data_IF_721702014282
#
_entry.id   IF_721702014282
#
_cell.length_a   1.000
_cell.length_b   1.000
_cell.length_c   1.000
_cell.angle_alpha   90.00
_cell.angle_beta   90.00
_cell.angle_gamma   90.00
#
_symmetry.space_group_name_H-M   'P 1'
#
loop_
_entity.id
_entity.type
_entity.pdbx_description
1 polymer ?
#
# COMPACT_ATOMS: atom_id res chain seq x y z
N UNK A 1 -15.72 -7.44 -6.63
CA UNK A 1 -14.60 -6.35 -6.45
C UNK A 1 -13.75 -7.34 -6.49
N UNK A 2 -12.46 -6.77 -7.31
CA UNK A 2 -11.07 -7.58 -7.63
C UNK A 2 -9.95 -7.30 -6.51
N UNK A 3 -9.27 -7.99 -6.22
CA UNK A 3 -8.00 -8.11 -5.12
C UNK A 3 -7.02 -8.45 -6.08
N UNK A 4 -6.38 -7.78 -6.01
CA UNK A 4 -4.74 -8.29 -6.37
C UNK A 4 -4.09 -8.54 -5.84
N UNK A 5 -2.84 -9.34 -6.08
CA UNK A 5 -1.41 -9.47 -4.72
C UNK A 5 -0.89 -9.89 -6.17
N UNK A 6 0.95 -9.32 -5.69
CA UNK A 6 1.82 -9.80 -6.43
C UNK A 6 2.72 -9.61 -5.87
N UNK A 7 3.85 -10.73 -5.82
CA UNK A 7 5.21 -11.39 -5.16
C UNK A 7 5.98 -10.54 -6.20
N UNK A 8 7.05 -9.77 -5.98
CA UNK A 8 7.98 -9.65 -6.69
C UNK A 8 9.39 -10.21 -5.57
N UNK A 9 10.06 -10.49 -6.37
CA UNK A 9 11.75 -10.27 -5.98
C UNK A 9 12.45 -9.46 -6.28
N UNK A 10 13.61 -9.01 -5.35
CA UNK A 10 14.43 -8.04 -4.44
C UNK A 10 15.84 -8.29 -4.73
N UNK A 11 16.34 -7.55 -5.46
CA UNK A 11 16.33 -6.00 -5.94
C UNK A 11 15.80 -5.82 -7.35
N UNK A 12 15.56 -7.03 -8.25
CA UNK A 12 15.38 -6.98 -9.37
C UNK A 12 13.74 -6.76 -9.63
N UNK A 13 12.99 -6.40 -8.98
CA UNK A 13 12.00 -6.12 -8.54
C UNK A 13 10.91 -7.00 -9.86
N UNK A 14 11.55 -7.62 -10.15
CA UNK A 14 10.26 -9.08 -11.11
C UNK A 14 9.55 -10.07 -10.34
N UNK A 15 8.16 -9.93 -10.85
CA UNK A 15 6.93 -10.51 -10.35
C UNK A 15 7.35 -12.22 -10.81
N UNK A 16 7.46 -12.38 -9.59
CA UNK A 16 7.46 -14.41 -9.29
C UNK A 16 5.85 -15.02 -8.84
N UNK A 17 5.22 -13.89 -8.61
CA UNK A 17 3.81 -14.62 -8.72
C UNK A 17 2.49 -13.77 -8.68
N UNK A 18 1.46 -13.68 -9.56
CA UNK A 18 -0.08 -13.13 -9.65
C UNK A 18 -0.85 -13.65 -9.35
N UNK A 19 -1.94 -12.74 -8.07
CA UNK A 19 -2.83 -14.09 -7.61
C UNK A 19 -3.99 -12.67 -8.24
N UNK A 20 -5.32 -13.16 -8.29
CA UNK A 20 -6.11 -12.21 -8.13
C UNK A 20 -7.23 -13.05 -7.46
N UNK A 21 -8.13 -11.79 -6.96
CA UNK A 21 -9.57 -13.00 -6.23
C UNK A 21 -10.65 -12.00 -6.28
N UNK A 22 -11.65 -12.48 -6.69
CA UNK A 22 -12.80 -11.62 -6.99
C UNK A 22 -13.79 -12.08 -6.30
N UNK A 23 -14.52 -11.30 -5.50
CA UNK A 23 -15.65 -11.69 -4.36
C UNK A 23 -16.69 -10.77 -4.73
N UNK A 24 -17.98 -10.65 -4.02
CA UNK A 24 -19.10 -9.78 -4.20
C UNK A 24 -18.58 -9.30 -2.90
N UNK A 25 -19.25 -7.54 -2.94
CA UNK A 25 -19.14 -7.01 -1.95
C UNK A 25 -20.11 -7.73 -0.89
N UNK A 26 -19.74 -7.78 0.29
CA UNK A 26 -20.79 -8.14 1.34
C UNK A 26 -20.77 -6.91 2.35
N UNK A 27 -20.86 -5.61 2.01
CA UNK A 27 -20.72 -4.84 3.34
C UNK A 27 -20.79 -3.21 2.74
N UNK A 28 -21.67 -2.42 3.07
CA UNK A 28 -21.36 -1.09 2.29
C UNK A 28 -20.08 -0.53 2.59
N UNK A 29 -20.21 0.75 1.78
CA UNK A 29 -19.19 1.72 2.32
C UNK A 29 -19.45 2.83 3.14
N UNK A 30 -18.59 2.50 4.39
CA UNK A 30 -18.51 3.57 5.36
C UNK A 30 -16.79 4.54 5.41
N UNK A 31 -17.08 5.45 5.19
CA UNK A 31 -15.78 6.15 5.26
C UNK A 31 -15.01 6.12 6.99
N UNK A 32 -13.67 5.58 6.56
CA UNK A 32 -13.01 5.16 7.33
C UNK A 32 -12.86 3.66 7.51
N UNK A 33 -13.89 2.89 7.44
CA UNK A 33 -14.04 1.44 7.29
C UNK A 33 -13.71 0.78 5.98
N UNK A 34 -12.95 1.18 5.34
CA UNK A 34 -12.53 0.65 3.97
C UNK A 34 -11.95 -0.62 4.40
N UNK A 35 -10.93 -0.34 5.44
CA UNK A 35 -10.38 -2.05 5.82
C UNK A 35 -11.38 -2.94 5.58
N UNK A 36 -12.82 -2.98 6.25
CA UNK A 36 -14.03 -4.36 6.54
C UNK A 36 -14.37 -4.50 5.26
N UNK A 37 -14.49 -3.19 3.77
CA UNK A 37 -14.99 -3.66 3.03
C UNK A 37 -13.96 -4.22 1.65
N UNK A 38 -12.58 -3.82 1.66
CA UNK A 38 -11.29 -4.74 0.99
C UNK A 38 -10.54 -5.53 1.58
N UNK A 39 -10.65 -5.51 3.24
CA UNK A 39 -9.61 -6.86 3.62
C UNK A 39 -9.91 -8.14 3.74
N UNK A 40 -11.15 -8.37 3.43
CA UNK A 40 -11.78 -10.13 3.11
C UNK A 40 -11.39 -10.33 1.73
N UNK A 41 -11.16 -9.53 0.78
CA UNK A 41 -11.02 -9.95 -1.08
C UNK A 41 -9.58 -9.68 -0.38
N UNK A 42 -8.54 -9.37 0.08
CA UNK A 42 -7.31 -8.89 0.19
C UNK A 42 -6.66 -10.56 0.53
N UNK A 43 -7.78 -10.84 2.12
CA UNK A 43 -7.36 -12.06 2.28
C UNK A 43 -7.09 -13.38 1.55
N UNK A 44 -8.62 -13.23 1.33
CA UNK A 44 -8.74 -13.79 0.20
C UNK A 44 -7.35 -14.72 -1.10
N UNK A 45 -7.48 -13.12 -0.99
CA UNK A 45 -6.26 -13.30 -2.16
C UNK A 45 -4.84 -13.54 -1.66
N UNK A 46 -4.32 -12.94 -0.28
CA UNK A 46 -3.55 -13.79 -0.26
C UNK A 46 -3.05 -15.37 0.55
N UNK A 47 -4.50 -16.20 1.16
CA UNK A 47 -4.41 -17.40 1.11
C UNK A 47 -4.00 -17.94 0.03
N UNK A 48 -4.35 -18.18 -1.64
CA UNK A 48 -3.82 -18.14 -2.80
C UNK A 48 -2.38 -18.16 -3.27
N UNK A 49 -1.97 -17.12 -2.32
CA UNK A 49 -0.42 -16.96 -2.71
C UNK A 49 0.54 -18.04 -2.38
N UNK A 50 1.73 -18.66 -2.56
CA UNK A 50 2.56 -19.74 -2.53
C UNK A 50 3.85 -19.14 -1.94
N UNK A 51 4.36 -18.23 -2.43
CA UNK A 51 5.48 -17.53 -2.13
C UNK A 51 5.05 -16.89 -0.85
N UNK A 52 5.76 -16.91 -0.28
CA UNK A 52 5.55 -16.25 0.99
C UNK A 52 6.16 -14.53 1.05
N UNK A 53 5.61 -13.75 1.09
CA UNK A 53 6.24 -12.12 1.13
C UNK A 53 7.02 -12.21 2.44
N UNK A 54 8.09 -11.37 2.54
CA UNK A 54 8.99 -11.08 3.49
C UNK A 54 8.30 -9.51 4.29
N UNK A 55 7.77 -8.87 3.13
CA UNK A 55 7.62 -7.06 3.58
C UNK A 55 6.09 -7.52 2.25
N UNK A 56 5.22 -6.84 2.62
CA UNK A 56 3.63 -6.16 1.83
C UNK A 56 3.98 -4.65 1.64
N UNK A 57 3.23 -4.76 0.70
CA UNK A 57 3.09 -3.27 0.25
C UNK A 57 1.50 -3.15 0.19
N UNK A 58 0.80 -2.18 0.69
CA UNK A 58 -0.52 -2.35 0.59
C UNK A 58 -1.16 -0.79 -0.23
N UNK A 59 -1.72 -0.12 -1.17
CA UNK A 59 -1.82 1.08 -1.49
C UNK A 59 -3.25 1.47 -0.45
N UNK A 60 -2.95 2.01 0.21
CA UNK A 60 -3.43 2.22 1.37
C UNK A 60 -3.04 2.59 2.75
N UNK A 61 -3.21 3.30 4.03
CA UNK A 61 -2.80 3.93 5.16
C UNK A 61 -2.70 2.59 5.68
N UNK A 62 -1.84 2.78 7.01
CA UNK A 62 -1.43 1.60 8.05
C UNK A 62 -2.24 3.16 9.56
N UNK A 63 -1.07 3.54 9.89
CA UNK A 63 -0.79 4.03 11.42
C UNK A 63 -1.51 5.67 11.03
N UNK A 64 -1.25 6.11 9.64
CA UNK A 64 -1.94 7.90 9.24
C UNK A 64 -3.22 7.75 8.77
N UNK A 65 -4.38 6.68 9.98
CA UNK A 65 -5.75 7.00 10.07
C UNK A 65 -6.30 7.65 11.39
N UNK A 66 -7.43 7.61 11.01
CA UNK A 66 -8.51 8.70 12.14
C UNK A 66 -8.16 7.48 13.74
N UNK A 67 -8.14 6.38 13.33
CA UNK A 67 -8.23 4.95 14.27
C UNK A 67 -6.42 4.68 15.40
N UNK A 68 -5.46 5.02 14.03
CA UNK A 68 -4.42 4.56 14.03
C UNK A 68 -4.19 2.72 13.77
N UNK A 69 -5.18 2.75 12.75
CA UNK A 69 -5.41 1.46 12.08
C UNK A 69 -6.11 1.32 10.88
N UNK A 70 -5.44 1.52 9.64
CA UNK A 70 -5.75 1.41 8.49
C UNK A 70 -5.69 0.46 8.47
N UNK A 71 -6.10 -0.12 6.61
CA UNK A 71 -5.88 -1.50 5.75
C UNK A 71 -4.73 -2.03 6.32
N UNK A 72 -3.59 -1.27 5.96
CA UNK A 72 -1.82 -1.82 6.29
C UNK A 72 -1.68 -2.61 7.35
N UNK A 73 -2.62 -2.02 8.52
CA UNK A 73 -2.67 -2.37 9.65
C UNK A 73 -3.18 -3.78 10.10
N UNK A 74 -4.87 -3.64 9.53
CA UNK A 74 -5.50 -4.65 9.84
C UNK A 74 -4.83 -5.95 8.68
N UNK A 75 -4.44 -6.12 7.47
CA UNK A 75 -4.09 -6.85 6.75
C UNK A 75 -2.70 -7.28 7.63
N UNK A 76 -1.68 -6.69 7.98
CA UNK A 76 -0.86 -7.12 8.61
C UNK A 76 -1.00 -7.40 9.64
N UNK A 77 -1.62 -7.40 10.56
CA UNK A 77 -2.03 -8.23 12.11
C UNK A 77 -2.50 -9.69 11.48
N UNK A 78 -3.80 -9.65 10.56
CA UNK A 78 -4.04 -10.85 9.90
C UNK A 78 -2.85 -11.58 9.18
N UNK A 79 -2.53 -11.54 8.72
CA UNK A 79 -1.16 -11.98 7.83
C UNK A 79 0.32 -12.13 9.38
N UNK A 80 -0.02 -11.37 10.19
CA UNK A 80 1.09 -11.66 10.76
C UNK A 80 2.48 -11.00 9.83
N UNK A 81 2.32 -10.30 9.25
CA UNK A 81 3.60 -10.02 8.36
C UNK A 81 3.99 -8.50 8.51
N UNK A 82 5.21 -8.40 8.27
CA UNK A 82 5.83 -6.59 8.10
C UNK A 82 4.61 -6.22 6.94
N UNK A 83 4.21 -5.57 7.61
CA UNK A 83 3.42 -4.50 6.29
C UNK A 83 3.39 -2.87 5.88
N UNK A 84 3.65 -2.10 5.00
CA UNK A 84 3.21 -1.04 4.89
C UNK A 84 2.31 -0.30 3.92
N UNK A 85 1.93 1.30 4.45
CA UNK A 85 0.80 1.29 3.54
C UNK A 85 1.37 2.31 2.36
N UNK A 86 1.60 2.43 1.60
CA UNK A 86 1.92 3.40 0.77
C UNK A 86 0.53 4.14 -0.19
N UNK A 87 0.15 5.00 0.26
CA UNK A 87 -1.23 6.00 -0.32
C UNK A 87 -0.69 7.10 -0.96
N UNK A 88 -1.60 6.92 -2.04
CA UNK A 88 -1.68 8.36 -3.43
C UNK A 88 -2.17 9.42 -2.68
N UNK A 89 -2.65 9.84 -1.65
CA UNK A 89 -3.19 11.19 -1.14
C UNK A 89 -3.37 11.13 0.04
N UNK A 90 -3.31 12.27 0.91
CA UNK A 90 -3.51 12.77 2.36
C UNK A 90 -5.21 11.90 2.55
N UNK A 91 -5.07 11.52 3.75
CA UNK A 91 -6.34 11.11 4.68
C UNK A 91 -6.42 11.88 5.87
N UNK A 92 -5.65 11.81 6.62
CA UNK A 92 -5.66 12.66 8.12
C UNK A 92 -4.32 13.06 8.00
N UNK A 93 -3.76 14.11 9.08
CA UNK A 93 -2.67 14.62 9.71
C UNK A 93 -1.70 16.13 8.88
N UNK A 94 -0.98 16.61 8.97
CA UNK A 94 -0.11 17.68 8.39
C UNK A 94 1.23 17.65 8.45
N UNK A 95 1.26 18.04 7.20
CA UNK A 95 2.82 18.28 6.65
C UNK A 95 3.30 19.03 5.94
N UNK A 96 4.83 19.31 5.87
CA UNK A 96 5.33 20.16 4.83
C UNK A 96 5.56 19.52 3.58
N UNK A 97 5.75 20.16 2.83
CA UNK A 97 5.66 19.22 1.14
C UNK A 97 7.43 18.85 1.56
N UNK A 98 8.00 17.99 0.56
CA UNK A 98 8.93 17.37 0.88
C UNK A 98 10.21 18.29 -0.09
N UNK A 99 11.17 17.59 -0.43
CA UNK A 99 12.11 18.52 -1.18
C UNK A 99 11.44 18.21 -2.68
N UNK A 100 12.33 18.94 -3.94
CA UNK A 100 11.85 18.17 -5.01
C UNK A 100 12.30 16.74 -5.67
N UNK A 101 13.58 16.54 -4.90
CA UNK A 101 14.06 15.44 -5.34
C UNK A 101 13.60 13.94 -5.25
N UNK A 102 14.04 13.02 -5.13
CA UNK A 102 13.84 11.38 -5.36
C UNK A 102 14.60 11.43 -3.82
N UNK A 103 14.06 10.27 -2.93
CA UNK A 103 14.25 10.30 -1.37
C UNK A 103 14.27 11.33 -0.75
N UNK A 104 13.92 12.75 -1.15
CA UNK A 104 13.32 13.82 0.10
C UNK A 104 11.97 13.40 0.81
N UNK A 105 12.04 13.56 2.09
CA UNK A 105 10.66 13.33 2.97
C UNK A 105 10.64 14.29 3.67
N UNK A 106 9.85 14.77 4.41
CA UNK A 106 9.39 14.72 5.88
C UNK A 106 8.50 13.96 6.61
N UNK A 107 8.34 14.24 7.64
CA UNK A 107 6.97 13.68 8.32
C UNK A 107 5.89 14.22 8.37
N UNK A 108 4.86 13.16 8.69
CA UNK A 108 3.30 13.56 8.66
C UNK A 108 3.32 13.51 10.39
N UNK A 109 2.22 14.47 10.40
CA UNK A 109 2.18 14.66 11.92
C UNK A 109 0.30 14.61 12.49
N UNK A 110 0.09 14.19 13.03
CA UNK A 110 -1.16 13.74 13.56
C UNK A 110 -1.96 15.26 14.30
N UNK A 111 -3.10 15.39 14.94
CA UNK A 111 -3.31 16.58 15.71
C UNK A 111 -2.57 17.20 16.99
N UNK A 112 -1.92 15.61 17.77
CA UNK A 112 -1.41 16.10 18.87
C UNK A 112 -0.02 15.78 18.46
N UNK A 113 0.71 16.27 17.29
CA UNK A 113 2.00 16.48 16.98
C UNK A 113 2.75 15.13 16.84
N UNK A 114 2.18 13.90 17.26
CA UNK A 114 2.70 12.20 16.83
C UNK A 114 3.06 12.52 15.43
N UNK A 115 4.50 11.56 15.07
CA UNK A 115 4.67 10.81 13.22
C UNK A 115 3.94 9.73 13.26
N UNK A 116 3.13 9.78 12.08
CA UNK A 116 2.03 8.66 12.35
C UNK A 116 2.46 8.39 10.92
N UNK A 117 3.41 8.75 10.09
CA UNK A 117 3.87 8.38 8.86
C UNK A 117 4.85 9.57 8.33
N UNK A 118 5.21 9.18 6.82
CA UNK A 118 6.09 9.84 6.07
C UNK A 118 5.62 10.57 5.00
N UNK A 119 5.92 11.73 4.25
CA UNK A 119 5.61 12.17 3.11
C UNK A 119 7.03 12.59 2.05
N UNK A 120 6.80 10.99 1.10
CA UNK A 120 8.31 10.42 0.49
C UNK A 120 7.98 11.15 -1.24
N UNK A 121 8.99 11.60 -1.45
CA UNK A 121 8.89 12.19 -2.93
C UNK A 121 9.74 10.80 -3.36
N UNK A 122 8.68 9.94 -4.01
CA UNK A 122 9.48 8.77 -5.25
C UNK A 122 10.38 9.40 -6.61
N UNK A 123 9.79 9.93 -6.83
CA UNK A 123 10.21 11.03 -8.36
C UNK A 123 10.58 11.99 -8.49
N UNK A 124 11.58 12.34 -8.87
CA UNK A 124 12.08 13.75 -8.76
C UNK A 124 10.40 14.67 -9.44
N UNK A 125 10.37 15.75 -8.80
CA UNK A 125 9.26 17.18 -8.80
C UNK A 125 7.95 15.94 -9.57
N UNK A 126 7.41 15.31 -8.71
CA UNK A 126 6.01 13.96 -8.84
C UNK A 126 5.61 14.64 -7.48
N UNK A 127 4.53 15.04 -7.35
CA UNK A 127 3.33 14.37 -6.45
C UNK A 127 4.28 13.47 -5.24
N UNK A 128 4.28 13.33 -4.07
CA UNK A 128 5.12 12.19 -3.11
C UNK A 128 3.66 11.54 -2.59
N UNK A 129 3.81 10.31 -2.33
CA UNK A 129 3.41 9.28 -1.66
C UNK A 129 3.49 9.30 0.03
N UNK A 130 2.61 8.92 0.08
CA UNK A 130 2.27 9.05 2.14
C UNK A 130 2.57 7.72 2.58
N UNK A 131 3.85 7.46 2.66
CA UNK A 131 4.21 6.04 3.89
C UNK A 131 3.76 6.25 5.39
N UNK A 132 3.19 4.81 5.58
CA UNK A 132 2.93 5.11 7.02
C UNK A 132 3.27 3.13 7.33
N UNK A 133 3.73 2.95 8.59
CA UNK A 133 3.56 1.62 9.07
C UNK A 133 2.22 0.97 9.28
N UNK A 134 1.52 -0.49 8.78
CA UNK A 134 0.80 -1.34 8.83
C UNK A 134 1.49 -1.73 10.19
N UNK A 135 2.15 -3.01 10.08
CA UNK A 135 2.45 -3.75 11.56
C UNK A 135 4.03 -4.56 11.22
N UNK A 136 4.68 -4.41 12.31
CA UNK A 136 5.92 -5.17 12.52
C UNK A 136 7.42 -4.30 11.14
N UNK A 137 7.08 -3.23 11.56
CA UNK A 137 8.12 -2.45 10.31
C UNK A 137 8.16 -0.90 11.43
N UNK A 138 9.61 -0.43 11.25
CA UNK A 138 9.50 0.76 11.56
C UNK A 138 9.81 1.83 10.37
N UNK A 139 9.15 2.93 10.46
CA UNK A 139 8.95 4.16 9.43
C UNK A 139 10.04 4.56 8.71
N UNK A 140 11.29 4.83 9.34
CA UNK A 140 12.16 4.32 8.45
C UNK A 140 12.54 3.62 7.68
N UNK A 141 12.51 2.03 7.87
CA UNK A 141 12.51 0.90 6.91
C UNK A 141 11.42 1.20 5.87
N UNK A 142 10.18 1.51 6.22
CA UNK A 142 9.15 1.89 5.43
C UNK A 142 8.99 2.69 3.90
N UNK A 143 10.12 3.59 4.77
CA UNK A 143 10.39 4.90 3.86
C UNK A 143 11.62 4.33 2.60
N UNK A 144 12.56 3.62 3.74
CA UNK A 144 13.71 2.90 2.44
C UNK A 144 13.16 1.77 1.59
N UNK A 145 12.69 0.72 2.16
CA UNK A 145 11.77 -0.15 1.04
C UNK A 145 11.51 0.67 0.20
N UNK A 146 10.17 1.90 0.49
CA UNK A 146 9.67 2.44 -0.64
C UNK A 146 10.40 2.98 -1.67
N UNK A 147 11.58 3.43 -1.42
CA UNK A 147 12.26 4.04 -2.27
C UNK A 147 13.03 3.28 -3.08
N UNK A 148 13.40 1.95 -2.66
CA UNK A 148 13.92 0.70 -2.91
C UNK A 148 13.01 0.06 -4.00
N UNK A 149 11.85 -0.10 -3.83
CA UNK A 149 10.94 -0.81 -4.43
C UNK A 149 10.94 0.41 -5.96
N UNK A 150 11.41 1.41 -5.76
CA UNK A 150 10.48 2.61 -7.24
C UNK A 150 11.67 1.72 -8.52
N UNK A 151 10.61 1.84 -9.42
CA UNK A 151 11.23 2.16 -11.07
C UNK A 151 11.23 3.04 -11.69
N UNK A 152 11.51 4.37 -11.12
CA UNK A 152 11.30 5.20 -12.20
C UNK A 152 10.12 6.24 -11.56
N UNK A 153 9.19 5.42 -11.75
CA UNK A 153 7.87 5.90 -11.32
C UNK A 153 7.18 6.11 -10.09
N UNK A 154 6.40 7.02 -10.21
CA UNK A 154 5.60 7.77 -8.57
C UNK A 154 4.94 6.63 -7.51
N UNK A 155 4.27 5.86 -8.01
CA UNK A 155 3.82 4.13 -7.24
C UNK A 155 5.13 3.30 -7.00
N UNK A 156 5.55 2.82 -5.69
CA UNK A 156 6.45 1.83 -6.22
C UNK A 156 6.06 0.39 -6.71
N UNK A 157 6.56 -0.27 -6.99
CA UNK A 157 6.55 -1.45 -7.90
C UNK A 157 5.52 -2.47 -7.44
N UNK A 158 5.44 -2.98 -6.18
CA UNK A 158 4.66 -3.79 -5.50
C UNK A 158 3.29 -3.08 -5.59
N UNK A 159 3.01 -2.12 -5.60
CA UNK A 159 1.32 -1.39 -5.64
C UNK A 159 0.80 -1.28 -6.44
N UNK A 160 1.98 -1.18 -7.99
CA UNK A 160 2.24 -0.14 -9.21
C UNK A 160 1.47 -1.55 -9.82
N UNK A 161 2.12 -2.73 -9.60
CA UNK A 161 2.37 -4.12 -9.98
C UNK A 161 0.80 -4.74 -10.07
N UNK A 162 0.40 -4.40 -8.78
CA UNK A 162 -1.06 -5.10 -8.37
C UNK A 162 -1.90 -4.11 -8.61
N UNK A 163 -1.80 -3.02 -8.82
CA UNK A 163 -3.29 -1.97 -9.50
C UNK A 163 -3.39 -2.18 -11.10
N UNK A 164 -2.04 -2.61 -11.46
CA UNK A 164 -2.03 -3.32 -12.88
C UNK A 164 -3.05 -4.31 -12.92
N UNK A 165 -2.35 -5.15 -12.63
CA UNK A 165 -3.14 -6.38 -12.33
C UNK A 165 -5.07 -6.39 -12.07
N UNK A 166 -4.93 -5.83 -11.21
CA UNK A 166 -6.12 -5.81 -10.47
C UNK A 166 -7.25 -5.21 -11.72
N UNK A 167 -6.60 -4.14 -12.80
CA UNK A 167 -7.45 -3.59 -13.45
C UNK A 167 -7.43 -4.09 -14.73
N UNK A 168 -6.56 -5.10 -15.53
CA UNK A 168 -6.78 -5.82 -16.42
C UNK A 168 -7.47 -7.19 -16.31
N UNK A 169 -7.47 -7.75 -15.06
CA UNK A 169 -8.66 -8.81 -14.46
C UNK A 169 -9.85 -8.28 -14.58
N UNK A 170 -10.15 -7.47 -14.11
CA UNK A 170 -11.25 -6.34 -14.61
C UNK A 170 -11.80 -6.15 -15.58
N UNK A 171 -11.21 -6.22 -16.13
CA UNK A 171 -11.34 -5.39 -18.00
C UNK A 171 -11.60 -6.68 -18.76
N UNK A 172 -10.92 -7.93 -18.40
CA UNK A 172 -11.11 -9.32 -18.92
C UNK A 172 -11.82 -9.75 -18.26
N UNK A 173 -12.53 -10.05 -17.04
CA UNK A 173 -13.76 -9.79 -16.92
C UNK A 173 -14.89 -9.22 -17.47
N UNK A 174 -15.24 -8.24 -18.08
CA UNK A 174 -16.25 -7.66 -18.44
C UNK A 174 -15.96 -7.71 -19.87
N UNK A 175 -14.73 -8.31 -20.19
CA UNK A 175 -15.21 -8.38 -22.29
C UNK A 175 -14.55 -7.98 -22.64
N UNK A 176 -14.17 -6.32 -21.84
CA UNK A 176 -13.62 -5.39 -22.89
C UNK A 176 -11.83 -5.81 -22.63
N UNK A 177 -11.46 -5.92 -24.47
CA UNK A 177 -9.72 -6.33 -24.14
C UNK A 177 -9.24 -4.72 -24.75
#
# INVERSE_FOLDING_TARGET
MFAAVVVLSVPSLEPVERVVHQESLSSPYIPGLLSFRGAPALLHAFEKVRHDPDVVFIDGHGLSHPRSAGIACHIGLCLNKPTIGCAKSLLIGRHRVPGPSRGSYTSLYDANNHVIGAVVRTRDRVKPVFVSVGHRIGLAQAVQLTLACGKGYRIPEPTRQADRWAEQSKREAIGIK
#
